data_IF_505047989717
#
_entry.id   IF_505047989717
#
_cell.length_a   1.000
_cell.length_b   1.000
_cell.length_c   1.000
_cell.angle_alpha   90.00
_cell.angle_beta   90.00
_cell.angle_gamma   90.00
#
_symmetry.space_group_name_H-M   'P 1'
#
loop_
_entity.id
_entity.type
_entity.pdbx_description
1 polymer ?
#
# COMPACT_ATOMS: atom_id res chain seq x y z
N UNK A 1 30.09 -20.42 -5.19
CA UNK A 1 28.56 -20.38 -5.83
C UNK A 1 28.25 -21.90 -4.57
N UNK A 2 27.02 -21.91 -3.98
CA UNK A 2 25.80 -22.67 -3.48
C UNK A 2 25.53 -23.70 -4.57
N UNK A 3 25.73 -24.69 -4.65
CA UNK A 3 25.71 -25.94 -5.75
C UNK A 3 24.03 -26.35 -5.61
N UNK A 4 23.13 -26.12 -5.84
CA UNK A 4 21.85 -26.70 -5.55
C UNK A 4 21.54 -27.65 -6.76
N UNK A 5 20.44 -28.74 -6.00
CA UNK A 5 20.21 -29.98 -6.47
C UNK A 5 18.86 -29.85 -6.84
N UNK A 6 18.34 -30.47 -7.88
CA UNK A 6 17.29 -29.80 -8.30
C UNK A 6 16.32 -31.83 -7.30
N UNK A 7 15.15 -30.90 -7.38
CA UNK A 7 14.32 -32.29 -6.32
C UNK A 7 13.99 -33.13 -7.62
N UNK A 8 14.05 -34.20 -7.00
CA UNK A 8 12.88 -35.27 -7.65
C UNK A 8 11.45 -35.19 -7.23
N UNK A 9 10.39 -35.57 -8.28
CA UNK A 9 8.87 -35.33 -7.97
C UNK A 9 8.46 -36.05 -6.92
N UNK A 10 9.07 -37.45 -6.09
CA UNK A 10 9.18 -38.12 -5.23
C UNK A 10 9.35 -37.43 -4.04
N UNK A 11 10.06 -36.50 -4.26
CA UNK A 11 10.98 -35.77 -2.73
C UNK A 11 9.94 -34.65 -2.65
N UNK A 12 9.49 -33.95 -3.86
CA UNK A 12 8.02 -32.79 -3.11
C UNK A 12 7.15 -33.38 -2.69
N UNK A 13 6.89 -34.66 -3.34
CA UNK A 13 5.17 -35.20 -2.99
C UNK A 13 5.55 -35.80 -1.50
N UNK A 14 6.87 -35.85 -1.10
CA UNK A 14 7.07 -36.76 0.14
C UNK A 14 7.01 -35.38 1.38
N UNK A 15 7.67 -34.79 0.64
CA UNK A 15 7.49 -32.95 1.60
C UNK A 15 6.48 -32.17 1.50
N UNK A 16 5.69 -32.23 0.82
CA UNK A 16 4.23 -31.51 0.77
C UNK A 16 3.70 -32.56 1.60
N UNK A 17 3.40 -33.95 1.50
CA UNK A 17 2.46 -34.89 2.33
C UNK A 17 2.80 -35.05 3.62
N UNK A 18 3.98 -34.51 4.11
CA UNK A 18 5.03 -34.57 5.32
C UNK A 18 4.18 -33.16 6.31
N UNK A 19 3.41 -32.24 5.59
CA UNK A 19 2.68 -31.28 6.15
C UNK A 19 1.57 -31.47 6.86
N UNK A 20 1.74 -32.19 8.35
CA UNK A 20 0.61 -32.50 9.00
C UNK A 20 0.10 -31.64 9.81
N UNK A 21 0.61 -30.31 9.83
CA UNK A 21 0.53 -29.40 10.78
C UNK A 21 1.08 -27.86 10.07
N UNK A 22 0.56 -26.88 10.42
CA UNK A 22 0.72 -25.55 9.81
C UNK A 22 2.36 -25.41 10.10
N UNK A 23 2.72 -25.66 11.03
CA UNK A 23 4.24 -25.48 11.67
C UNK A 23 5.16 -26.28 11.12
N UNK A 24 4.74 -27.37 10.73
CA UNK A 24 5.88 -28.32 9.53
C UNK A 24 5.78 -27.61 7.99
N UNK A 25 4.81 -26.89 7.84
CA UNK A 25 4.85 -26.18 6.31
C UNK A 25 5.35 -24.91 6.54
N UNK A 26 5.66 -24.27 7.86
CA UNK A 26 6.38 -22.89 8.33
C UNK A 26 7.08 -23.53 8.27
N UNK A 27 7.87 -24.34 8.80
CA UNK A 27 9.71 -24.45 9.14
C UNK A 27 10.28 -24.86 7.67
N UNK A 28 9.21 -25.31 7.20
CA UNK A 28 10.08 -26.03 5.50
C UNK A 28 10.08 -24.92 4.78
N UNK A 29 9.41 -24.09 4.17
CA UNK A 29 9.44 -23.04 3.20
C UNK A 29 10.06 -21.55 3.88
N UNK A 30 9.87 -21.49 5.32
CA UNK A 30 11.19 -20.64 5.94
C UNK A 30 12.69 -20.60 5.69
N UNK A 31 12.72 -22.55 5.73
CA UNK A 31 14.59 -22.67 5.81
C UNK A 31 14.34 -22.94 4.11
N UNK A 32 13.85 -23.06 3.21
CA UNK A 32 14.40 -23.41 1.42
C UNK A 32 14.37 -22.48 0.78
N UNK A 33 15.64 -22.45 0.75
CA UNK A 33 16.38 -21.68 0.07
C UNK A 33 16.74 -21.83 -1.54
N UNK A 34 16.50 -23.44 -2.21
CA UNK A 34 17.28 -23.98 -3.36
C UNK A 34 16.41 -23.19 -4.46
N UNK A 35 16.44 -22.56 -5.08
CA UNK A 35 15.57 -22.02 -6.30
C UNK A 35 15.06 -22.93 -7.58
N UNK A 36 15.34 -24.21 -7.54
CA UNK A 36 14.95 -25.19 -7.84
C UNK A 36 13.90 -26.04 -8.01
N UNK A 37 13.72 -25.66 -6.20
CA UNK A 37 12.23 -26.20 -6.00
C UNK A 37 10.64 -25.19 -6.35
N UNK A 38 11.25 -24.07 -7.19
CA UNK A 38 9.82 -23.28 -7.36
C UNK A 38 9.19 -23.51 -8.28
N UNK A 39 9.93 -23.87 -9.76
CA UNK A 39 8.75 -24.20 -10.92
C UNK A 39 7.86 -25.47 -10.40
N UNK A 40 8.71 -26.66 -9.67
CA UNK A 40 8.08 -27.93 -9.11
C UNK A 40 7.23 -27.96 -7.87
N UNK A 41 7.43 -26.28 -7.43
CA UNK A 41 6.15 -26.21 -6.10
C UNK A 41 5.00 -25.37 -7.09
N UNK A 42 5.16 -24.86 -8.04
CA UNK A 42 4.07 -24.29 -8.60
C UNK A 42 3.53 -24.34 -9.35
N UNK A 43 3.82 -25.42 -9.93
CA UNK A 43 2.89 -27.01 -10.90
C UNK A 43 2.25 -27.91 -10.02
N UNK A 44 2.43 -27.52 -8.57
CA UNK A 44 1.41 -28.16 -7.84
C UNK A 44 0.51 -27.37 -6.82
N UNK A 45 0.84 -26.16 -7.25
CA UNK A 45 -0.48 -24.88 -7.10
C UNK A 45 -0.07 -24.42 -5.70
N UNK A 46 1.32 -24.71 -5.33
CA UNK A 46 1.73 -23.93 -3.68
C UNK A 46 1.22 -22.83 -3.67
N UNK A 47 1.71 -22.08 -4.43
CA UNK A 47 1.48 -20.31 -4.87
C UNK A 47 -0.01 -19.78 -5.30
N UNK A 48 -0.75 -20.40 -5.99
CA UNK A 48 -2.07 -20.09 -6.48
C UNK A 48 -2.92 -19.40 -5.34
N UNK A 49 -3.08 -19.97 -4.21
CA UNK A 49 -4.22 -19.50 -2.81
C UNK A 49 -3.47 -18.99 -2.24
N UNK A 50 -3.34 -17.82 -2.23
CA UNK A 50 -2.68 -16.57 -0.32
C UNK A 50 -3.91 -16.98 0.29
N UNK A 51 -3.69 -17.42 1.75
CA UNK A 51 -4.57 -16.55 2.66
C UNK A 51 -5.41 -16.04 2.55
N UNK A 52 -6.54 -15.64 2.82
CA UNK A 52 -7.88 -14.48 2.99
C UNK A 52 -7.96 -13.98 4.61
N UNK A 53 -7.99 -12.49 4.52
CA UNK A 53 -7.51 -12.48 6.12
C UNK A 53 -9.20 -12.98 6.43
N UNK A 54 -8.95 -13.22 8.07
CA UNK A 54 -9.56 -13.80 8.63
C UNK A 54 -10.62 -12.99 10.11
N UNK A 55 -12.33 -12.74 9.41
CA UNK A 55 -13.16 -11.81 10.65
C UNK A 55 -14.10 -12.60 11.00
N UNK A 56 -13.67 -12.11 12.64
CA UNK A 56 -14.55 -12.68 14.00
C UNK A 56 -15.72 -11.79 14.28
N UNK A 57 -16.50 -12.13 14.73
CA UNK A 57 -17.58 -11.90 15.28
C UNK A 57 -17.46 -10.16 15.97
N UNK A 58 -16.50 -10.17 17.17
CA UNK A 58 -16.06 -9.35 18.21
C UNK A 58 -15.64 -8.20 17.48
N UNK A 59 -15.34 -8.12 15.85
CA UNK A 59 -14.55 -7.21 15.24
C UNK A 59 -13.17 -7.86 14.90
N UNK A 60 -12.24 -8.54 15.48
CA UNK A 60 -10.95 -8.85 15.22
C UNK A 60 -10.91 -9.24 13.96
N UNK A 61 -9.82 -8.74 13.06
CA UNK A 61 -9.53 -9.26 12.04
C UNK A 61 -8.17 -9.99 12.11
N UNK A 62 -7.84 -11.36 12.05
CA UNK A 62 -6.68 -12.29 11.75
C UNK A 62 -6.07 -11.78 10.54
N UNK A 63 -4.77 -11.65 10.00
CA UNK A 63 -3.96 -12.05 8.94
C UNK A 63 -3.09 -12.94 9.30
N UNK A 64 -3.87 -14.15 8.68
CA UNK A 64 -2.91 -15.85 8.50
C UNK A 64 -1.50 -15.62 7.70
N UNK A 65 -0.88 -15.75 8.23
CA UNK A 65 0.61 -16.20 7.51
C UNK A 65 0.48 -17.07 6.53
N UNK A 66 1.43 -16.26 5.54
CA UNK A 66 1.53 -16.99 4.18
C UNK A 66 3.46 -17.94 4.00
N UNK A 67 3.34 -19.00 4.00
CA UNK A 67 4.54 -19.29 4.40
C UNK A 67 5.34 -19.47 3.03
N UNK A 68 4.83 -19.37 2.06
CA UNK A 68 5.08 -19.56 0.32
C UNK A 68 5.88 -18.17 0.22
N UNK A 69 5.88 -17.41 0.47
CA UNK A 69 5.99 -15.73 0.35
C UNK A 69 7.09 -15.85 0.64
N UNK A 70 7.82 -16.29 1.87
CA UNK A 70 9.09 -16.16 2.37
C UNK A 70 9.87 -17.33 1.74
N UNK A 71 9.42 -18.21 1.14
CA UNK A 71 10.19 -18.99 -0.06
C UNK A 71 10.45 -18.27 -1.18
N UNK A 72 9.47 -17.56 -1.71
CA UNK A 72 9.52 -16.68 -2.80
C UNK A 72 10.59 -15.49 -2.23
N UNK A 73 10.53 -14.95 -1.10
CA UNK A 73 11.72 -13.92 -1.03
C UNK A 73 12.93 -14.45 -0.87
N UNK A 74 13.15 -15.67 -0.39
CA UNK A 74 14.66 -16.32 -0.24
C UNK A 74 15.09 -16.83 -1.44
N UNK A 75 14.22 -17.01 -2.62
CA UNK A 75 14.93 -17.04 -4.02
C UNK A 75 14.84 -16.04 -5.24
N UNK A 76 14.80 -14.57 -4.63
CA UNK A 76 13.94 -13.94 -5.93
C UNK A 76 14.74 -13.35 -6.76
N UNK A 77 16.16 -13.08 -5.88
CA UNK A 77 17.12 -12.72 -6.93
C UNK A 77 18.25 -13.43 -7.80
N UNK A 78 17.69 -15.53 -7.26
CA UNK A 78 18.16 -16.28 -7.95
C UNK A 78 17.35 -16.51 -9.07
N UNK A 79 15.75 -16.56 -9.20
CA UNK A 79 15.14 -16.32 -10.08
C UNK A 79 14.03 -15.85 -10.15
N UNK A 80 13.96 -14.03 -10.48
CA UNK A 80 13.35 -12.62 -10.56
C UNK A 80 12.34 -12.96 -11.34
N UNK A 81 12.49 -13.47 -12.81
CA UNK A 81 11.48 -14.16 -14.00
C UNK A 81 10.20 -14.62 -13.46
N UNK A 82 10.46 -15.96 -13.14
CA UNK A 82 9.58 -16.73 -12.30
C UNK A 82 9.07 -16.14 -11.19
N UNK A 83 9.25 -15.52 -10.13
CA UNK A 83 9.21 -15.29 -8.55
C UNK A 83 7.91 -13.90 -9.30
N UNK A 84 8.46 -13.03 -10.19
CA UNK A 84 7.40 -11.98 -10.30
C UNK A 84 6.38 -12.27 -10.94
N UNK A 85 6.37 -13.26 -12.19
CA UNK A 85 5.05 -14.02 -12.90
C UNK A 85 4.45 -14.96 -11.67
N UNK A 86 4.49 -15.74 -10.90
CA UNK A 86 3.85 -15.82 -9.90
C UNK A 86 3.30 -14.76 -8.63
N UNK A 87 3.87 -13.92 -8.69
CA UNK A 87 2.92 -12.66 -7.67
C UNK A 87 2.18 -12.01 -8.66
N UNK A 88 2.55 -11.74 -9.92
CA UNK A 88 1.76 -11.23 -10.76
C UNK A 88 0.46 -11.75 -10.90
N UNK A 89 0.40 -13.13 -10.96
CA UNK A 89 -0.73 -14.10 -11.42
C UNK A 89 -1.30 -14.56 -10.10
N UNK A 90 -1.72 -13.79 -9.02
CA UNK A 90 -1.67 -14.13 -7.72
C UNK A 90 -3.11 -13.89 -7.47
N UNK A 91 -4.20 -14.02 -7.49
CA UNK A 91 -5.62 -13.66 -7.07
C UNK A 91 -5.40 -12.28 -6.21
N UNK A 92 -6.03 -11.32 -6.11
CA UNK A 92 -6.49 -10.41 -4.93
C UNK A 92 -6.83 -11.30 -3.73
N UNK A 93 -6.00 -10.36 -2.45
CA UNK A 93 -6.27 -10.72 -1.12
C UNK A 93 -6.69 -9.73 -0.35
N UNK A 94 -7.07 -9.66 0.79
CA UNK A 94 -7.37 -8.50 1.61
C UNK A 94 -6.37 -9.30 2.81
N UNK A 95 -5.49 -9.76 2.96
CA UNK A 95 -4.39 -10.13 3.88
C UNK A 95 -3.06 -9.35 3.45
N UNK A 96 -3.54 -8.26 4.50
CA UNK A 96 -1.88 -7.47 4.50
C UNK A 96 -0.68 -8.33 4.66
N UNK A 97 -0.29 -9.09 5.07
CA UNK A 97 0.88 -10.14 5.11
C UNK A 97 0.99 -10.42 3.97
N UNK A 98 0.35 -11.09 2.98
CA UNK A 98 1.14 -11.58 1.90
C UNK A 98 1.53 -10.17 1.07
N UNK A 99 0.92 -9.11 1.16
CA UNK A 99 1.48 -7.91 0.05
C UNK A 99 2.39 -7.31 0.89
N UNK A 100 2.65 -7.30 2.33
CA UNK A 100 4.02 -6.75 3.16
C UNK A 100 4.93 -7.97 2.57
N UNK A 101 4.95 -9.19 1.85
CA UNK A 101 5.72 -10.37 1.50
C UNK A 101 6.47 -9.68 0.05
N UNK A 102 4.90 -9.13 -0.35
CA UNK A 102 5.28 -9.26 -1.88
C UNK A 102 6.20 -7.12 -2.06
N UNK A 103 6.01 -6.56 -0.86
CA UNK A 103 7.27 -5.14 -0.46
C UNK A 103 8.33 -6.03 -0.85
N UNK A 104 8.42 -6.42 0.69
CA UNK A 104 9.65 -7.13 0.83
C UNK A 104 10.80 -7.69 -0.62
N UNK A 105 9.95 -8.56 -1.70
CA UNK A 105 10.05 -8.87 -3.00
C UNK A 105 10.39 -7.61 -3.33
N UNK A 106 9.80 -6.92 -3.76
CA UNK A 106 9.87 -5.89 -4.66
C UNK A 106 11.11 -4.50 -4.63
N UNK A 107 11.48 -4.39 -3.10
CA UNK A 107 12.40 -3.64 -2.84
C UNK A 107 14.03 -4.93 -2.88
N UNK A 108 14.16 -6.27 -2.93
CA UNK A 108 15.28 -6.72 -3.03
C UNK A 108 15.08 -7.23 -4.52
N UNK A 109 14.27 -7.04 -5.63
CA UNK A 109 14.67 -7.69 -6.95
C UNK A 109 15.23 -6.26 -7.75
N UNK A 110 16.20 -6.77 -8.71
CA UNK A 110 16.10 -5.72 -9.62
C UNK A 110 15.25 -4.74 -10.14
N UNK A 111 15.62 -3.25 -10.73
CA UNK A 111 14.70 -2.66 -10.85
C UNK A 111 13.68 -2.75 -12.03
N UNK A 112 14.34 -3.69 -12.93
CA UNK A 112 13.44 -3.94 -14.23
C UNK A 112 12.69 -4.90 -13.72
N UNK A 113 12.56 -5.74 -12.47
CA UNK A 113 11.26 -6.55 -11.93
C UNK A 113 11.09 -5.86 -11.03
N UNK A 114 11.69 -4.97 -10.38
CA UNK A 114 10.78 -5.06 -8.93
C UNK A 114 9.03 -3.42 -9.77
N UNK A 115 9.81 -2.92 -10.67
CA UNK A 115 8.53 -2.20 -11.57
C UNK A 115 7.23 -2.76 -12.08
N UNK A 116 7.99 -4.35 -12.33
CA UNK A 116 6.66 -5.28 -12.91
C UNK A 116 5.43 -5.27 -11.72
N UNK A 117 6.04 -5.42 -9.90
CA UNK A 117 4.81 -5.46 -9.17
C UNK A 117 4.21 -4.26 -9.02
N UNK A 118 4.21 -3.46 -9.97
CA UNK A 118 3.88 -1.80 -9.45
C UNK A 118 2.08 -2.18 -9.22
N UNK A 119 1.08 -2.79 -10.53
CA UNK A 119 -0.01 -3.06 -9.98
C UNK A 119 -0.47 -3.61 -8.89
N UNK A 120 0.45 -4.79 -8.28
CA UNK A 120 0.12 -5.66 -6.73
C UNK A 120 0.69 -4.90 -6.20
N UNK A 121 1.28 -3.31 -5.77
CA UNK A 121 1.63 -2.86 -5.28
C UNK A 121 0.66 -1.40 -4.92
N UNK A 122 -0.01 -0.97 -6.21
CA UNK A 122 -1.29 -0.06 -5.98
C UNK A 122 -2.76 -1.02 -5.40
N UNK A 123 -2.72 -2.39 -5.60
CA UNK A 123 -3.50 -3.06 -4.86
C UNK A 123 -3.19 -3.41 -3.76
N UNK A 124 -2.50 -3.40 -3.02
CA UNK A 124 -1.97 -3.13 -1.37
C UNK A 124 -2.28 -1.99 -1.04
N UNK A 125 -2.00 -0.87 -1.84
CA UNK A 125 -2.03 0.61 -1.28
C UNK A 125 -3.79 0.57 -0.97
N UNK A 126 -4.53 -0.31 -1.51
CA UNK A 126 -6.01 -0.17 -1.39
C UNK A 126 -6.72 -0.63 -0.23
N UNK A 127 -5.85 -1.42 0.42
CA UNK A 127 -5.89 -3.00 1.42
C UNK A 127 -6.46 -1.92 3.27
N UNK A 128 -6.82 -2.36 3.64
CA UNK A 128 -7.26 -2.27 5.36
C UNK A 128 -6.34 -2.67 6.38
N UNK A 129 -5.74 -2.23 6.99
CA UNK A 129 -4.92 -2.51 8.36
C UNK A 129 -4.18 -2.92 7.66
N UNK A 130 -2.93 -2.36 7.04
CA UNK A 130 -1.60 -2.42 6.68
C UNK A 130 -1.02 -2.24 7.72
N UNK A 131 0.20 -3.13 7.62
CA UNK A 131 1.38 -2.82 8.25
C UNK A 131 2.97 -2.29 8.00
N UNK A 132 3.88 -2.17 8.54
CA UNK A 132 4.89 -1.77 8.10
C UNK A 132 4.72 -0.72 6.54
N UNK A 133 4.13 0.21 6.64
CA UNK A 133 4.14 1.44 5.62
C UNK A 133 5.22 2.13 5.36
N UNK A 134 6.07 2.09 6.19
CA UNK A 134 7.54 2.71 6.46
C UNK A 134 8.13 2.36 4.79
N UNK A 135 8.09 0.65 4.19
CA UNK A 135 8.26 0.42 3.13
C UNK A 135 8.07 1.18 1.74
N UNK A 136 6.53 1.51 1.82
CA UNK A 136 6.41 2.25 0.76
C UNK A 136 7.22 3.64 0.38
N UNK A 137 7.85 4.33 1.15
CA UNK A 137 8.88 5.60 1.73
C UNK A 137 10.19 4.54 1.03
N UNK A 138 11.07 3.54 1.42
CA UNK A 138 11.69 2.64 1.09
C UNK A 138 11.40 2.47 -0.85
N UNK A 139 10.55 2.10 -0.92
CA UNK A 139 10.18 2.10 -2.48
C UNK A 139 10.26 2.82 -3.69
N UNK A 140 9.38 3.79 -3.10
CA UNK A 140 9.46 5.04 -3.59
C UNK A 140 10.88 6.17 -4.01
N UNK A 141 11.80 5.56 -3.11
CA UNK A 141 13.28 5.98 -2.71
C UNK A 141 14.09 5.26 -3.52
N UNK A 142 13.88 3.84 -3.73
CA UNK A 142 14.32 2.91 -3.93
C UNK A 142 14.42 3.38 -5.99
N UNK A 143 12.42 3.16 -6.17
CA UNK A 143 12.39 3.56 -7.94
C UNK A 143 12.66 4.52 -8.35
N UNK A 144 12.46 6.21 -7.21
CA UNK A 144 13.54 7.14 -7.53
C UNK A 144 14.85 7.57 -8.31
N UNK A 145 15.65 6.45 -7.25
CA UNK A 145 16.69 6.52 -7.68
C UNK A 145 17.37 5.68 -8.71
N UNK A 146 16.84 4.28 -8.75
CA UNK A 146 16.89 4.18 -10.57
C UNK A 146 15.98 4.64 -11.74
N UNK A 147 15.96 5.62 -11.48
CA UNK A 147 14.93 7.31 -12.65
C UNK A 147 13.90 6.19 -13.44
N UNK A 148 12.93 5.53 -12.36
CA UNK A 148 11.83 5.03 -12.32
C UNK A 148 10.45 6.16 -11.53
N UNK A 149 10.96 6.95 -11.92
CA UNK A 149 10.41 8.21 -11.29
C UNK A 149 8.60 8.57 -11.89
N UNK A 150 8.49 7.81 -12.73
CA UNK A 150 6.71 7.90 -13.16
C UNK A 150 6.46 7.09 -12.35
N UNK A 151 6.78 5.87 -12.35
CA UNK A 151 6.25 4.66 -11.74
C UNK A 151 5.88 5.29 -10.28
N UNK A 152 7.16 5.65 -9.84
CA UNK A 152 7.20 5.82 -8.55
C UNK A 152 6.26 7.17 -8.01
N UNK A 153 5.85 8.29 -8.97
CA UNK A 153 4.94 9.32 -9.04
C UNK A 153 3.32 8.82 -9.12
N UNK A 154 3.02 7.37 -9.64
CA UNK A 154 1.96 6.99 -9.75
C UNK A 154 1.45 6.31 -8.19
N UNK A 155 2.46 5.62 -7.65
CA UNK A 155 2.26 4.66 -6.41
C UNK A 155 2.56 6.14 -5.43
N UNK A 156 3.12 7.04 -5.87
CA UNK A 156 3.04 8.16 -4.57
C UNK A 156 1.77 9.01 -4.37
N UNK A 157 0.95 9.37 -5.93
CA UNK A 157 -0.37 10.05 -5.73
C UNK A 157 -1.26 8.82 -5.38
N UNK A 158 -0.94 7.60 -4.75
CA UNK A 158 -2.29 7.08 -4.39
C UNK A 158 -1.78 7.13 -2.81
N UNK A 159 -1.08 6.92 -2.31
CA UNK A 159 0.02 6.99 -0.66
C UNK A 159 -0.33 8.15 -0.04
N UNK A 160 -0.76 9.94 -1.14
CA UNK A 160 -0.94 10.94 -0.02
C UNK A 160 -2.39 11.00 0.12
N UNK A 161 -3.42 10.86 -1.02
CA UNK A 161 -4.61 10.90 -0.55
C UNK A 161 -5.26 11.19 0.97
N UNK A 162 -5.80 11.92 0.78
CA UNK A 162 -6.96 12.26 1.96
C UNK A 162 -8.50 11.46 2.03
N UNK A 163 -8.85 10.19 2.71
CA UNK A 163 -10.05 9.78 2.98
C UNK A 163 -10.93 11.18 3.53
N UNK A 164 -12.38 10.68 3.18
CA UNK A 164 -12.96 11.63 4.23
C UNK A 164 -13.42 11.44 5.63
N UNK A 165 -13.70 12.69 6.31
CA UNK A 165 -13.87 12.43 7.84
C UNK A 165 -14.85 10.81 7.61
N UNK A 166 -14.10 9.98 8.71
CA UNK A 166 -15.33 9.12 9.10
C UNK A 166 -16.81 9.02 9.99
N UNK A 167 -16.47 10.59 10.46
CA UNK A 167 -18.21 11.00 10.79
C UNK A 167 -18.63 11.93 9.76
N UNK A 168 -18.43 11.96 8.53
CA UNK A 168 -19.06 12.98 7.96
C UNK A 168 -20.25 12.96 7.99
N UNK A 169 -21.17 11.91 7.61
CA UNK A 169 -22.58 11.43 7.57
C UNK A 169 -23.08 12.46 9.01
N UNK A 170 -22.86 11.45 9.91
CA UNK A 170 -23.28 12.14 11.16
C UNK A 170 -22.86 13.61 11.70
N UNK A 171 -22.18 14.48 11.31
CA UNK A 171 -21.77 15.54 11.15
C UNK A 171 -22.80 16.49 10.80
N UNK A 172 -22.94 15.66 9.21
CA UNK A 172 -23.75 16.59 7.95
C UNK A 172 -25.57 16.72 8.84
N UNK A 173 -25.39 15.39 9.49
CA UNK A 173 -27.08 15.47 10.29
C UNK A 173 -27.84 16.26 11.23
N UNK A 174 -26.47 16.42 11.93
CA UNK A 174 -26.52 17.38 13.32
C UNK A 174 -26.33 18.59 12.73
N UNK A 175 -25.76 19.16 11.48
CA UNK A 175 -25.31 20.58 11.07
C UNK A 175 -27.52 20.71 10.82
N UNK A 176 -27.97 19.71 9.89
CA UNK A 176 -28.83 20.05 9.44
C UNK A 176 -30.33 20.38 9.96
N UNK A 177 -29.87 19.97 11.79
CA UNK A 177 -31.03 19.89 12.66
C UNK A 177 -30.75 21.34 13.45
N UNK A 178 -29.48 21.96 13.40
CA UNK A 178 -29.21 22.95 13.86
C UNK A 178 -28.84 24.47 13.20
N UNK A 179 -29.41 24.32 11.96
CA UNK A 179 -28.98 25.39 10.81
C UNK A 179 -28.86 26.59 11.31
N UNK A 180 -29.20 27.33 12.38
CA UNK A 180 -29.30 28.83 13.13
C UNK A 180 -28.43 28.55 13.82
N UNK A 181 -27.57 27.63 14.44
CA UNK A 181 -26.55 27.22 15.15
C UNK A 181 -25.13 27.93 15.44
N UNK A 182 -24.60 28.61 14.93
CA UNK A 182 -22.88 28.74 15.13
C UNK A 182 -22.38 27.96 16.01
N UNK A 183 -22.20 27.18 17.35
CA UNK A 183 -21.90 26.36 17.73
C UNK A 183 -21.54 25.22 16.83
N UNK A 184 -23.33 25.05 16.28
CA UNK A 184 -23.04 23.68 15.81
C UNK A 184 -22.62 23.30 14.64
N UNK A 185 -22.13 24.66 13.97
CA UNK A 185 -21.26 24.81 12.48
C UNK A 185 -19.67 24.37 13.24
N UNK A 186 -19.29 24.98 14.12
CA UNK A 186 -17.80 24.85 14.46
C UNK A 186 -17.88 23.20 14.95
N UNK A 187 -18.86 22.67 16.24
CA UNK A 187 -18.65 21.39 16.42
C UNK A 187 -19.12 20.34 15.01
N UNK A 188 -18.97 20.57 14.00
CA UNK A 188 -19.61 19.69 12.71
C UNK A 188 -18.78 20.08 11.73
N UNK A 189 -17.40 20.58 11.77
CA UNK A 189 -16.53 20.85 11.09
C UNK A 189 -15.95 18.99 10.89
N UNK A 190 -15.93 19.10 9.50
CA UNK A 190 -14.87 17.92 8.72
C UNK A 190 -13.70 17.88 8.81
N UNK A 191 -13.15 16.68 9.14
CA UNK A 191 -11.90 16.39 9.53
C UNK A 191 -11.31 15.37 8.75
N UNK A 192 -11.02 15.36 7.24
CA UNK A 192 -10.31 14.80 5.85
C UNK A 192 -9.21 13.66 6.97
N UNK A 193 -9.55 12.49 7.18
CA UNK A 193 -7.95 11.47 7.41
C UNK A 193 -7.15 11.45 6.45
N UNK A 194 -6.20 11.13 7.18
CA UNK A 194 -5.06 10.09 6.06
C UNK A 194 -5.62 8.27 6.29
N UNK A 195 -5.25 7.40 4.96
CA UNK A 195 -5.49 6.55 5.64
C UNK A 195 -4.38 5.58 6.33
N UNK A 196 -3.52 6.12 6.39
CA UNK A 196 -1.93 5.54 7.54
C UNK A 196 -1.86 6.55 8.90
N UNK A 197 -1.60 6.68 9.81
CA UNK A 197 -0.93 7.43 11.00
C UNK A 197 -0.42 8.48 10.85
N UNK A 198 -0.30 9.87 11.98
CA UNK A 198 0.58 10.73 11.28
C UNK A 198 1.74 10.32 11.43
N UNK A 199 2.67 9.50 11.56
CA UNK A 199 3.99 9.06 11.82
C UNK A 199 4.27 8.14 10.60
N UNK A 200 3.31 7.44 9.96
CA UNK A 200 3.29 6.36 9.08
C UNK A 200 3.32 7.62 7.34
N UNK A 201 2.34 8.18 7.79
CA UNK A 201 2.15 9.62 6.62
C UNK A 201 3.48 10.38 6.73
N UNK A 202 3.63 10.93 7.67
CA UNK A 202 4.84 11.33 7.67
C UNK A 202 6.29 11.22 6.88
N UNK A 203 6.61 9.99 7.62
CA UNK A 203 7.72 8.92 6.67
C UNK A 203 7.13 8.79 5.55
N UNK A 204 6.14 8.52 4.37
CA UNK A 204 6.19 8.42 3.19
C UNK A 204 6.12 9.81 2.74
N UNK A 205 6.36 11.06 3.29
CA UNK A 205 6.06 12.51 2.91
C UNK A 205 7.80 12.72 3.18
N UNK A 206 8.36 12.42 3.75
CA UNK A 206 9.74 12.98 4.40
C UNK A 206 11.06 12.07 3.23
N UNK A 207 10.51 11.04 3.45
CA UNK A 207 12.00 10.05 3.08
C UNK A 207 11.43 9.65 1.08
N UNK A 208 9.76 9.55 1.37
CA UNK A 208 9.31 8.64 -0.80
C UNK A 208 9.47 9.90 -1.30
N UNK A 209 8.45 10.90 -1.08
CA UNK A 209 7.65 12.41 -1.67
C UNK A 209 9.43 13.10 -2.19
N UNK A 210 10.03 13.32 -0.51
CA UNK A 210 10.95 14.26 -0.93
C UNK A 210 12.36 14.12 -1.98
N UNK A 211 11.91 12.60 -1.92
CA UNK A 211 13.55 12.29 -3.58
C UNK A 211 12.52 12.28 -4.81
N UNK A 212 11.58 12.05 -4.69
CA UNK A 212 10.46 12.40 -5.91
C UNK A 212 11.23 14.23 -6.19
N UNK A 213 10.61 15.10 -5.60
CA UNK A 213 11.31 16.12 -5.53
C UNK A 213 12.47 16.21 -5.75
N UNK A 214 13.29 15.88 -5.77
CA UNK A 214 14.44 15.70 -5.92
C UNK A 214 14.75 15.69 -7.64
N UNK A 215 14.06 15.13 -7.81
CA UNK A 215 14.08 14.64 -9.40
C UNK A 215 13.28 15.30 -10.03
N UNK A 216 12.11 15.26 -9.80
CA UNK A 216 11.21 16.02 -10.52
C UNK A 216 10.06 16.56 -9.82
N UNK A 217 10.62 18.32 -9.55
CA UNK A 217 10.05 19.15 -8.59
C UNK A 217 8.97 20.01 -9.21
N UNK A 218 8.45 19.75 -10.12
CA UNK A 218 7.39 20.48 -10.96
C UNK A 218 6.09 19.21 -10.76
N UNK A 219 6.28 17.97 -10.73
CA UNK A 219 5.39 17.09 -11.10
C UNK A 219 4.75 17.12 -9.48
N UNK A 220 6.03 17.15 -8.69
CA UNK A 220 5.69 16.38 -7.18
C UNK A 220 5.14 17.99 -6.62
N UNK A 221 5.14 19.42 -7.07
CA UNK A 221 4.53 20.31 -7.04
C UNK A 221 2.67 20.30 -6.85
N UNK A 222 2.61 19.63 -8.39
CA UNK A 222 1.40 19.66 -8.95
C UNK A 222 0.56 18.73 -7.98
N UNK A 223 1.63 17.58 -7.90
CA UNK A 223 0.69 16.32 -7.01
C UNK A 223 0.59 16.90 -5.81
N UNK A 224 1.14 17.84 -5.19
CA UNK A 224 1.17 18.10 -3.50
C UNK A 224 -0.49 19.46 -3.65
N UNK A 225 0.05 20.10 -4.66
CA UNK A 225 -1.60 20.96 -4.47
C UNK A 225 -2.71 20.38 -5.20
N UNK A 226 -3.01 19.47 -5.94
CA UNK A 226 -3.92 18.85 -5.75
C UNK A 226 -4.31 18.17 -5.02
N UNK A 227 -3.68 17.19 -4.38
CA UNK A 227 -3.80 16.74 -3.05
C UNK A 227 -4.86 17.60 -1.92
N UNK A 228 -3.62 18.62 -1.36
CA UNK A 228 -3.99 19.32 -0.73
C UNK A 228 -5.59 20.09 -1.34
N UNK A 229 -5.87 20.21 -2.25
CA UNK A 229 -7.41 20.80 -3.17
C UNK A 229 -8.08 19.68 -2.79
N UNK A 230 -7.65 19.03 -3.20
CA UNK A 230 -8.82 17.64 -2.66
C UNK A 230 -8.65 17.46 -1.15
N UNK A 231 -8.22 17.17 -0.31
CA UNK A 231 -8.61 17.32 0.75
C UNK A 231 -8.82 18.87 1.33
N UNK A 232 -8.48 20.05 0.78
CA UNK A 232 -9.91 21.14 1.18
C UNK A 232 -11.52 20.61 0.73
N UNK A 233 -11.46 20.38 -0.04
CA UNK A 233 -12.74 20.04 -0.85
C UNK A 233 -13.45 18.84 0.17
N UNK A 234 -12.41 17.80 0.42
CA UNK A 234 -13.04 17.39 1.83
C UNK A 234 -13.53 17.61 2.91
N UNK A 235 -12.83 18.68 3.53
CA UNK A 235 -13.30 19.55 4.57
C UNK A 235 -14.60 20.54 4.17
N UNK A 236 -15.05 20.19 3.10
CA UNK A 236 -15.84 21.44 3.12
C UNK A 236 -17.44 20.36 2.70
N UNK A 237 -18.11 20.63 3.58
CA UNK A 237 -19.74 19.84 3.26
C UNK A 237 -20.17 20.64 2.12
N UNK A 238 -20.67 19.37 1.73
CA UNK A 238 -21.01 19.77 -0.08
C UNK A 238 -21.99 20.31 -0.37
N UNK A 239 -22.95 20.86 0.49
CA UNK A 239 -23.79 22.19 0.46
C UNK A 239 -22.99 23.42 0.50
N UNK A 240 -22.05 23.61 0.77
CA UNK A 240 -21.25 24.61 0.87
C UNK A 240 -20.28 25.11 -0.32
N UNK A 241 -20.10 23.85 -0.82
CA UNK A 241 -19.06 23.73 -1.99
C UNK A 241 -19.37 25.25 -3.24
N UNK A 242 -18.44 25.65 -3.94
CA UNK A 242 -18.79 27.30 -4.77
C UNK A 242 -19.05 28.38 -3.88
N UNK A 243 -19.74 27.85 -2.74
CA UNK A 243 -20.24 29.90 -2.02
C UNK A 243 -19.14 29.72 -1.26
N UNK A 244 -17.88 29.37 -0.89
CA UNK A 244 -17.05 29.68 -0.35
C UNK A 244 -16.13 30.93 -1.03
N UNK A 245 -16.22 32.28 -0.15
CA UNK A 245 -15.90 33.41 -0.45
C UNK A 245 -13.93 33.18 0.12
N UNK A 246 -13.31 33.40 -0.63
CA UNK A 246 -12.26 33.32 -0.24
C UNK A 246 -11.29 34.16 0.97
N UNK A 247 -12.22 35.38 1.09
CA UNK A 247 -12.16 36.36 2.50
C UNK A 247 -10.89 36.93 2.61
N UNK A 248 -9.68 36.88 1.38
CA UNK A 248 -8.91 37.49 1.22
C UNK A 248 -8.76 39.06 0.89
N UNK A 249 -9.93 39.60 0.73
CA UNK A 249 -10.45 40.82 0.96
C UNK A 249 -10.42 41.38 2.91
N UNK A 250 -11.09 40.18 3.59
CA UNK A 250 -10.82 40.98 4.90
C UNK A 250 -9.25 40.86 5.17
N UNK A 251 -7.97 40.37 4.71
CA UNK A 251 -6.65 40.03 5.02
C UNK A 251 -5.91 40.86 4.10
N UNK A 252 -6.29 41.41 3.09
CA UNK A 252 -5.77 42.68 2.08
C UNK A 252 -6.59 43.19 1.65
N UNK A 253 -7.09 44.19 1.65
CA UNK A 253 -8.03 45.39 1.64
C UNK A 253 -8.11 45.87 0.41
N UNK A 254 -6.62 45.92 -0.34
CA UNK A 254 -6.32 46.32 -0.96
C UNK A 254 -6.83 45.99 -2.72
N UNK A 255 -7.33 44.36 -2.27
CA UNK A 255 -8.08 43.78 -3.68
C UNK A 255 -9.23 44.36 -4.04
N UNK A 256 -9.95 45.08 -3.32
CA UNK A 256 -10.94 45.65 -3.30
C UNK A 256 -10.97 47.42 -4.32
N UNK A 257 -9.44 47.82 -4.56
CA UNK A 257 -9.23 49.25 -4.70
C UNK A 257 -9.43 48.88 -6.34
N UNK A 258 -9.51 48.22 -7.31
CA UNK A 258 -9.85 48.25 -8.96
C UNK A 258 -10.76 48.73 -9.15
#
# INVERSE_FOLDING_TARGET
MKSWKKPTSELIDKALGSFKKEHHRKYFFSRLENPLWLKPLAERGCFKYPPKAQRFDDGTVQFPYWPEIQYLNNVCNEMPDEVVKLLIDLPETDNAVVYDGILDIALQLPIEYSVKLKDKIHEYAGVDHQFRTYRYANLLEYWAKENQTSTALELAKILIKFAPDPQSEEKRKQRQESVNDWRAAIGTSLYPVHKYSHSEYANIMSKGVRRLAEKEPYKVACLLIDTTRDMIHLRTHQEDRGKEADLSDIWCPRLRET
#
